data_IF_956586395121
#
_entry.id   IF_956586395121
#
_cell.length_a   1.000
_cell.length_b   1.000
_cell.length_c   1.000
_cell.angle_alpha   90.00
_cell.angle_beta   90.00
_cell.angle_gamma   90.00
#
_symmetry.space_group_name_H-M   'P 1'
#
loop_
_entity.id
_entity.type
_entity.pdbx_description
1 polymer ?
#
# COMPACT_ATOMS: atom_id res chain seq x y z
N UNK A 1 -12.85 -19.41 22.43
CA UNK A 1 -12.90 -18.10 21.63
C UNK A 1 -13.90 -18.02 21.17
N UNK A 2 -15.15 -16.84 21.54
CA UNK A 2 -16.23 -16.42 21.17
C UNK A 2 -16.25 -15.26 20.20
N UNK A 3 -15.02 -15.52 19.92
CA UNK A 3 -15.08 -14.61 18.29
C UNK A 3 -15.63 -14.58 17.06
N UNK A 4 -15.18 -16.17 16.56
CA UNK A 4 -15.42 -17.09 15.40
C UNK A 4 -16.54 -18.28 16.30
N UNK A 5 -17.17 -18.18 17.03
CA UNK A 5 -17.93 -19.29 17.51
C UNK A 5 -19.43 -18.66 18.62
N UNK A 6 -20.13 -18.92 18.23
CA UNK A 6 -21.65 -18.14 18.27
C UNK A 6 -22.23 -19.72 18.74
N UNK A 7 -23.51 -19.31 19.76
CA UNK A 7 -24.28 -20.42 19.88
C UNK A 7 -24.69 -21.02 18.61
N UNK A 8 -24.85 -22.58 18.91
CA UNK A 8 -25.58 -23.31 18.29
C UNK A 8 -24.76 -23.37 16.71
N UNK A 9 -23.46 -23.58 16.34
CA UNK A 9 -22.78 -23.20 15.13
C UNK A 9 -23.54 -22.30 13.75
N UNK A 10 -24.35 -21.59 14.23
CA UNK A 10 -24.00 -19.92 13.65
C UNK A 10 -22.77 -19.01 13.42
N UNK A 11 -22.47 -18.62 12.31
CA UNK A 11 -21.93 -18.38 12.18
C UNK A 11 -21.37 -16.52 13.37
N UNK A 12 -20.93 -16.47 13.89
CA UNK A 12 -21.07 -15.44 15.42
C UNK A 12 -20.77 -14.20 14.77
N UNK A 13 -20.36 -13.78 14.26
CA UNK A 13 -19.88 -12.44 14.22
C UNK A 13 -19.51 -11.86 13.04
N UNK A 14 -19.85 -11.30 12.06
CA UNK A 14 -19.89 -10.51 11.59
C UNK A 14 -18.63 -8.82 11.86
N UNK A 15 -17.77 -8.45 11.51
CA UNK A 15 -17.10 -7.25 12.11
C UNK A 15 -18.84 -6.03 12.13
N UNK A 16 -19.03 -5.56 12.93
CA UNK A 16 -19.73 -4.08 12.79
C UNK A 16 -18.85 -3.34 12.10
N UNK A 17 -17.84 -3.07 12.45
CA UNK A 17 -16.69 -1.96 12.18
C UNK A 17 -15.25 -2.62 11.61
N UNK A 18 -14.69 -2.14 10.44
CA UNK A 18 -13.48 -2.34 9.97
C UNK A 18 -12.22 -2.57 11.34
N UNK A 19 -12.61 -1.91 12.37
CA UNK A 19 -11.96 -2.03 13.98
C UNK A 19 -11.88 -2.93 14.42
N UNK A 20 -13.19 -3.52 14.73
CA UNK A 20 -13.29 -4.35 15.16
C UNK A 20 -12.57 -5.69 15.16
N UNK A 21 -12.25 -6.42 14.23
CA UNK A 21 -10.50 -7.72 14.07
C UNK A 21 -9.63 -7.27 15.03
N UNK A 22 -9.20 -6.41 15.64
CA UNK A 22 -7.81 -5.57 16.30
C UNK A 22 -8.55 -6.23 17.70
N UNK A 23 -9.73 -6.03 18.02
CA UNK A 23 -10.01 -6.41 19.60
C UNK A 23 -9.77 -7.94 19.53
N UNK A 24 -9.85 -9.03 18.68
CA UNK A 24 -9.48 -9.96 19.18
C UNK A 24 -8.09 -10.52 18.49
N UNK A 25 -7.64 -9.82 17.16
CA UNK A 25 -6.68 -10.46 16.88
C UNK A 25 -5.50 -9.40 16.58
N UNK A 26 -5.43 -8.52 18.31
CA UNK A 26 -4.44 -7.83 18.39
C UNK A 26 -2.72 -8.14 17.99
N UNK A 27 -2.75 -9.57 19.04
CA UNK A 27 -1.26 -10.03 18.85
C UNK A 27 -1.16 -10.76 17.36
N UNK A 28 -1.96 -11.20 16.49
CA UNK A 28 -2.04 -11.53 14.93
C UNK A 28 -1.54 -10.44 14.61
N UNK A 29 -1.99 -9.56 14.40
CA UNK A 29 -1.54 -7.34 13.84
C UNK A 29 -0.59 -7.18 14.07
N UNK A 30 -0.35 -7.59 15.46
CA UNK A 30 1.06 -6.96 15.78
C UNK A 30 2.38 -8.01 15.06
N UNK A 31 2.06 -9.16 15.44
CA UNK A 31 2.90 -9.95 14.42
C UNK A 31 3.30 -9.35 13.04
N UNK A 32 2.05 -9.43 12.49
CA UNK A 32 2.33 -9.35 11.48
C UNK A 32 2.29 -7.54 10.60
N UNK A 33 1.77 -6.76 10.85
CA UNK A 33 1.90 -5.19 10.62
C UNK A 33 2.15 -4.74 11.82
N UNK A 34 2.93 -5.04 12.87
CA UNK A 34 3.64 -3.82 14.39
C UNK A 34 4.85 -3.19 13.18
N UNK A 35 4.83 -1.54 14.04
CA UNK A 35 5.37 -0.85 13.15
C UNK A 35 6.03 -0.54 11.81
N UNK A 36 4.58 -0.53 11.14
CA UNK A 36 4.52 -0.81 9.05
C UNK A 36 3.72 0.80 9.25
N UNK A 37 3.15 1.42 10.13
CA UNK A 37 1.97 2.27 9.95
C UNK A 37 0.39 1.47 9.31
N UNK A 38 0.65 0.43 8.99
CA UNK A 38 -0.66 -0.33 8.23
C UNK A 38 -1.65 0.60 9.27
N UNK A 39 -3.22 0.46 9.03
CA UNK A 39 -4.39 0.89 9.68
C UNK A 39 -4.64 -0.50 10.30
N UNK A 40 -5.84 -0.39 11.50
CA UNK A 40 -6.43 -1.71 11.81
C UNK A 40 -7.79 -1.92 11.33
N UNK A 41 -7.75 -0.96 9.91
CA UNK A 41 -8.91 -1.47 9.11
C UNK A 41 -8.99 -2.83 8.07
N UNK A 42 -8.88 -3.65 8.63
CA UNK A 42 -8.26 -5.28 8.06
C UNK A 42 -9.08 -5.24 6.89
N UNK A 43 -10.19 -4.98 6.41
CA UNK A 43 -11.17 -5.15 5.46
C UNK A 43 -10.72 -4.66 4.41
N UNK A 44 -9.86 -3.87 4.18
CA UNK A 44 -9.12 -2.85 3.12
C UNK A 44 -8.13 -3.86 2.40
N UNK A 45 -7.96 -4.83 3.44
CA UNK A 45 -6.59 -6.12 2.20
C UNK A 45 -7.14 -7.50 2.28
N UNK A 46 -7.44 -7.79 3.78
CA UNK A 46 -8.45 -8.97 3.95
C UNK A 46 -9.72 -9.36 3.73
N UNK A 47 -10.36 -10.49 3.49
CA UNK A 47 -11.47 -11.04 4.44
C UNK A 47 -11.22 -12.21 4.83
N UNK A 48 -12.68 -12.22 5.44
CA UNK A 48 -13.11 -13.50 6.56
C UNK A 48 -12.77 -14.20 5.65
N UNK A 49 -12.88 -15.02 4.44
CA UNK A 49 -12.79 -16.15 3.85
C UNK A 49 -11.13 -16.48 3.52
N UNK A 50 -10.79 -15.51 3.02
CA UNK A 50 -9.51 -15.13 2.52
C UNK A 50 -8.67 -14.25 3.03
N UNK A 51 -8.17 -15.11 4.63
CA UNK A 51 -6.97 -14.09 5.00
C UNK A 51 -5.58 -14.10 4.53
N UNK A 52 -5.09 -15.39 3.83
CA UNK A 52 -3.71 -15.02 3.67
C UNK A 52 -3.47 -14.60 1.79
N UNK A 53 -2.68 -14.13 1.44
CA UNK A 53 -3.06 -13.55 0.36
C UNK A 53 -4.00 -12.29 -0.09
N UNK A 54 -3.74 -11.41 1.33
CA UNK A 54 -4.37 -10.01 1.39
C UNK A 54 -4.30 -9.60 -0.47
N UNK A 55 -5.45 -8.71 -0.88
CA UNK A 55 -5.64 -7.94 -2.21
C UNK A 55 -5.81 -6.51 -1.75
N UNK A 56 -4.92 -6.23 -2.24
CA UNK A 56 -4.98 -4.28 -1.54
C UNK A 56 -5.19 -3.57 -3.52
N UNK A 57 -6.42 -3.31 -3.45
CA UNK A 57 -6.97 -1.79 -4.27
C UNK A 57 -5.86 -0.76 -4.32
N UNK A 58 -4.15 -0.66 -5.01
CA UNK A 58 -3.52 0.22 -5.27
C UNK A 58 -3.55 0.89 -6.61
N UNK A 59 -4.49 0.32 -7.34
CA UNK A 59 -4.44 1.19 -8.66
C UNK A 59 -5.64 2.06 -8.40
N UNK A 60 -6.91 1.60 -8.02
CA UNK A 60 -7.59 2.75 -7.77
C UNK A 60 -7.45 3.46 -6.79
N UNK A 61 -6.51 3.85 -5.67
CA UNK A 61 -6.49 4.75 -4.25
C UNK A 61 -4.91 5.12 -4.76
N UNK A 62 -3.61 4.67 -5.34
CA UNK A 62 -2.17 5.05 -5.57
C UNK A 62 -1.82 4.75 -7.08
N UNK A 63 -0.41 5.08 -6.88
CA UNK A 63 0.28 4.55 -8.32
C UNK A 63 -0.39 3.02 -8.72
N UNK A 64 -0.53 3.12 -10.12
CA UNK A 64 -0.88 1.76 -10.81
C UNK A 64 0.03 0.33 -10.57
N UNK A 65 0.37 -0.12 -10.01
CA UNK A 65 0.97 -1.35 -9.96
C UNK A 65 0.77 -2.58 -10.45
N UNK A 66 -0.56 -2.95 -10.28
CA UNK A 66 -0.79 -3.92 -10.97
C UNK A 66 -1.50 -3.82 -12.63
N UNK A 67 -1.59 -2.57 -13.07
CA UNK A 67 -1.71 -1.81 -14.34
C UNK A 67 -0.56 -1.28 -14.93
N UNK A 68 -0.70 -0.93 -16.52
CA UNK A 68 0.46 -0.51 -16.95
C UNK A 68 1.69 -1.23 -16.90
N UNK A 69 2.49 0.30 -16.83
CA UNK A 69 3.68 -0.67 -17.48
C UNK A 69 4.48 -1.12 -16.15
N UNK A 70 3.78 -0.92 -15.12
CA UNK A 70 4.75 -1.50 -14.01
C UNK A 70 4.32 -3.01 -13.36
N UNK A 71 2.78 -3.20 -13.86
CA UNK A 71 3.00 -4.85 -13.51
C UNK A 71 3.50 -5.78 -14.16
N UNK A 72 3.72 -6.61 -13.14
CA UNK A 72 4.77 -7.89 -13.20
C UNK A 72 6.08 -7.22 -12.92
N UNK A 73 6.33 -5.77 -12.48
CA UNK A 73 7.98 -5.24 -11.87
C UNK A 73 8.58 -5.67 -11.12
N UNK A 74 7.35 -5.99 -10.17
CA UNK A 74 7.82 -6.11 -8.16
C UNK A 74 7.43 -7.38 -8.25
N UNK A 75 7.97 -7.90 -7.07
CA UNK A 75 7.89 -9.47 -6.57
C UNK A 75 6.72 -9.95 -5.72
N UNK A 76 5.79 -9.00 -5.63
CA UNK A 76 4.87 -8.99 -4.75
C UNK A 76 5.63 -8.58 -3.60
N UNK A 77 6.40 -7.90 -3.27
CA UNK A 77 7.00 -7.67 -2.02
C UNK A 77 7.16 -6.01 -1.60
N UNK A 78 6.13 -5.72 -1.21
CA UNK A 78 5.87 -3.46 -1.01
C UNK A 78 7.12 -3.13 -0.67
N UNK A 79 8.09 -3.77 -0.08
CA UNK A 79 9.71 -3.25 0.22
C UNK A 79 10.47 -2.76 -0.97
N UNK A 80 10.07 -3.59 -2.65
CA UNK A 80 10.69 -3.18 -3.71
C UNK A 80 10.40 -1.86 -3.93
N UNK A 81 9.38 -1.28 -3.22
CA UNK A 81 8.99 0.32 -3.64
C UNK A 81 8.91 1.08 -2.07
N UNK A 82 8.52 0.60 -1.38
CA UNK A 82 8.37 1.13 0.16
C UNK A 82 9.25 1.17 1.17
N UNK A 83 10.84 1.88 0.92
CA UNK A 83 11.77 1.30 1.77
C UNK A 83 11.89 1.93 3.36
N UNK A 84 11.31 2.40 3.47
CA UNK A 84 10.74 2.30 5.05
C UNK A 84 9.73 1.49 5.61
N UNK A 85 10.03 -0.01 6.17
CA UNK A 85 9.31 -0.86 6.66
C UNK A 85 8.20 -0.22 7.49
N UNK A 86 8.55 1.04 8.02
CA UNK A 86 7.88 1.37 9.28
C UNK A 86 6.69 2.98 8.87
N UNK A 87 7.03 3.22 7.73
CA UNK A 87 5.99 4.52 6.82
C UNK A 87 6.30 3.50 5.58
N UNK A 88 5.05 3.30 5.00
CA UNK A 88 4.96 3.09 3.48
C UNK A 88 4.56 4.05 2.62
N UNK A 89 4.50 5.48 3.02
CA UNK A 89 4.25 6.45 1.99
C UNK A 89 5.64 7.00 2.10
N UNK A 90 6.76 6.16 2.34
CA UNK A 90 7.85 6.77 1.64
C UNK A 90 7.97 5.73 0.83
N UNK A 91 8.54 6.58 -0.36
CA UNK A 91 9.00 5.60 -1.69
C UNK A 91 9.99 6.48 -2.26
N UNK A 92 10.81 5.63 -3.63
CA UNK A 92 11.46 6.29 -4.38
C UNK A 92 11.04 5.82 -6.22
N UNK A 93 10.74 6.85 -6.92
CA UNK A 93 10.50 6.52 -8.30
C UNK A 93 12.30 6.11 -8.97
N UNK A 94 13.32 6.65 -7.90
CA UNK A 94 14.94 7.19 -8.51
C UNK A 94 16.13 5.58 -8.13
N UNK A 95 15.37 4.28 -7.66
CA UNK A 95 15.54 3.74 -7.54
C UNK A 95 15.75 2.39 -8.65
N UNK A 96 14.80 2.20 -9.15
CA UNK A 96 14.83 2.06 -10.80
C UNK A 96 14.53 2.63 -12.21
N UNK A 97 14.11 3.83 -11.81
CA UNK A 97 14.02 4.88 -13.04
C UNK A 97 15.24 6.08 -12.96
N UNK A 98 16.24 5.43 -13.89
CA UNK A 98 17.80 6.28 -13.56
C UNK A 98 16.96 7.27 -14.42
N UNK A 99 16.41 9.02 -13.53
CA UNK A 99 16.58 10.39 -14.27
C UNK A 99 18.04 10.97 -13.59
N UNK A 100 18.38 11.24 -14.89
CA UNK A 100 19.53 12.41 -13.83
C UNK A 100 18.63 13.53 -13.65
N UNK A 101 18.90 14.24 -12.24
CA UNK A 101 18.61 15.55 -11.96
C UNK A 101 18.52 16.59 -13.28
N UNK A 102 20.14 16.79 -13.46
CA UNK A 102 20.40 17.90 -14.87
C UNK A 102 19.50 17.76 -15.60
N UNK A 103 18.99 16.36 -16.70
CA UNK A 103 18.24 15.76 -17.64
C UNK A 103 16.82 16.22 -16.74
N UNK A 104 16.12 16.03 -16.09
CA UNK A 104 14.84 16.57 -15.59
C UNK A 104 14.58 17.80 -15.64
N UNK A 105 15.95 18.74 -14.95
CA UNK A 105 15.93 20.36 -14.64
C UNK A 105 15.72 20.90 -16.43
N UNK A 106 16.73 19.86 -16.90
CA UNK A 106 16.27 20.73 -18.66
C UNK A 106 14.97 20.44 -19.17
N UNK A 107 14.56 19.44 -19.07
CA UNK A 107 12.84 19.00 -19.72
C UNK A 107 11.59 19.61 -19.02
N UNK A 108 11.98 20.00 -17.70
CA UNK A 108 10.93 20.67 -16.77
C UNK A 108 11.06 22.26 -16.68
N UNK A 109 12.12 22.41 -17.55
CA UNK A 109 12.12 24.10 -17.53
C UNK A 109 11.23 24.95 -17.68
N UNK A 110 11.15 25.92 -16.78
CA UNK A 110 9.74 27.04 -16.66
C UNK A 110 8.37 26.37 -16.13
N UNK A 111 8.72 24.92 -15.60
CA UNK A 111 7.30 24.12 -15.16
C UNK A 111 7.11 24.91 -13.49
N UNK A 112 6.38 25.34 -13.27
CA UNK A 112 6.16 25.89 -11.73
C UNK A 112 6.12 24.78 -10.69
N UNK A 113 6.29 24.58 -9.78
CA UNK A 113 6.09 23.54 -8.71
C UNK A 113 6.80 22.42 -9.18
N UNK A 114 7.85 22.37 -10.07
CA UNK A 114 8.87 21.07 -10.58
C UNK A 114 9.82 21.44 -9.13
N UNK A 115 10.07 20.28 -8.41
CA UNK A 115 10.66 19.43 -7.99
C UNK A 115 11.22 18.68 -7.94
N UNK A 116 12.76 17.98 -7.97
CA UNK A 116 13.30 16.61 -8.38
C UNK A 116 12.71 15.27 -6.91
N UNK A 117 12.05 15.42 -6.64
CA UNK A 117 11.63 14.04 -5.44
C UNK A 117 10.87 14.09 -6.14
N UNK A 118 10.61 12.54 -5.35
CA UNK A 118 9.33 11.55 -5.86
C UNK A 118 8.27 11.41 -5.63
N UNK A 119 7.80 12.15 -4.34
CA UNK A 119 6.17 13.04 -4.12
C UNK A 119 6.57 13.31 -5.29
N UNK A 120 6.96 14.87 -5.57
CA UNK A 120 6.50 16.04 -6.86
C UNK A 120 6.57 15.13 -7.90
N UNK A 121 7.27 13.88 -8.37
CA UNK A 121 7.19 13.25 -9.36
C UNK A 121 5.77 12.28 -9.45
N UNK A 122 5.26 11.89 -8.64
CA UNK A 122 4.24 11.53 -8.04
C UNK A 122 2.50 12.01 -9.01
N UNK A 123 2.78 13.46 -8.22
CA UNK A 123 1.81 14.43 -8.74
C UNK A 123 1.73 14.77 -9.96
N UNK A 124 2.65 15.25 -10.29
CA UNK A 124 2.78 15.73 -11.74
C UNK A 124 2.60 14.24 -12.80
N UNK A 125 3.17 12.73 -12.52
CA UNK A 125 2.60 11.45 -12.97
C UNK A 125 2.15 10.34 -12.33
N UNK A 126 0.83 10.53 -12.38
CA UNK A 126 0.31 9.78 -11.79
C UNK A 126 0.10 8.49 -11.78
N UNK A 127 0.46 8.21 -13.05
CA UNK A 127 0.62 7.26 -13.72
C UNK A 127 2.03 6.50 -14.33
N UNK A 128 2.98 7.57 -14.20
CA UNK A 128 4.85 7.28 -14.68
C UNK A 128 4.79 7.38 -16.05
N UNK A 129 3.76 8.06 -16.57
CA UNK A 129 3.98 8.71 -17.97
C UNK A 129 4.18 10.14 -17.99
N UNK A 130 5.36 10.61 -18.57
CA UNK A 130 5.51 12.14 -18.54
C UNK A 130 4.56 12.07 -20.38
#
# INVERSE_FOLDING_TARGET
STCHSGPNGAVPWSPATQNDCVACHQADYNGEHAGTGFPTTCLDCHTQTQWSGATFNHDGAFFPIYSGKHRGKWNNDCSTCHTNPSDYAVFTCLTCHEHSKSKMDDKHKGRSGYSYTSTACLSCHPTGRS
#
